data_IF_677265457535
#
_entry.id   IF_677265457535
#
_cell.length_a   1.000
_cell.length_b   1.000
_cell.length_c   1.000
_cell.angle_alpha   90.00
_cell.angle_beta   90.00
_cell.angle_gamma   90.00
#
_symmetry.space_group_name_H-M   'P 1'
#
loop_
_entity.id
_entity.type
_entity.pdbx_description
1 polymer ?
#
# COMPACT_ATOMS: atom_id res chain seq x y z
N UNK A 1 2.68 -12.75 -24.03
CA UNK A 1 3.46 -11.75 -23.30
C UNK A 1 3.98 -12.25 -22.08
N UNK A 2 4.77 -12.79 -21.66
CA UNK A 2 4.68 -13.50 -20.52
C UNK A 2 5.08 -12.01 -19.50
N UNK A 3 5.15 -12.83 -18.10
CA UNK A 3 5.22 -11.54 -16.98
C UNK A 3 6.52 -10.54 -16.98
N UNK A 4 6.67 -9.22 -16.95
CA UNK A 4 7.70 -8.68 -17.09
C UNK A 4 7.78 -8.46 -15.41
N UNK A 5 9.50 -9.25 -15.24
CA UNK A 5 9.44 -9.22 -14.08
C UNK A 5 10.16 -7.71 -13.70
N UNK A 6 8.96 -7.07 -13.09
CA UNK A 6 9.11 -5.55 -12.32
C UNK A 6 10.38 -6.40 -11.13
N UNK A 7 11.24 -5.45 -10.83
CA UNK A 7 12.12 -5.60 -9.95
C UNK A 7 11.91 -3.83 -8.58
N UNK A 8 11.20 -4.05 -7.60
CA UNK A 8 10.50 -3.59 -7.12
C UNK A 8 11.78 -2.83 -5.97
N UNK A 9 12.48 -3.90 -5.87
CA UNK A 9 14.37 -3.18 -5.05
C UNK A 9 14.67 -1.40 -5.43
N UNK A 10 14.32 -1.31 -6.44
CA UNK A 10 15.06 -0.23 -6.83
C UNK A 10 13.54 1.03 -7.37
N UNK A 11 12.60 0.96 -7.28
CA UNK A 11 11.52 1.42 -7.04
C UNK A 11 12.00 2.86 -5.75
N UNK A 12 11.97 3.80 -5.65
CA UNK A 12 11.88 5.15 -5.43
C UNK A 12 10.98 6.24 -5.79
N UNK A 13 11.34 7.52 -5.25
CA UNK A 13 9.93 8.64 -5.65
C UNK A 13 10.31 8.87 -6.77
N UNK A 14 11.24 8.59 -7.49
CA UNK A 14 11.29 9.27 -8.51
C UNK A 14 11.20 8.37 -9.93
N UNK A 15 10.60 6.83 -9.61
CA UNK A 15 9.68 5.78 -10.68
C UNK A 15 8.74 5.91 -11.59
N UNK A 16 8.65 5.23 -12.41
CA UNK A 16 7.64 5.46 -13.46
C UNK A 16 6.62 4.42 -12.45
N UNK A 17 6.05 5.06 -11.94
CA UNK A 17 4.51 4.61 -10.79
C UNK A 17 3.69 4.65 -11.67
N UNK A 18 3.12 4.80 -13.07
CA UNK A 18 2.51 4.57 -13.53
C UNK A 18 1.86 3.67 -14.36
N UNK A 19 3.06 2.54 -14.32
CA UNK A 19 3.24 1.31 -15.01
C UNK A 19 3.01 0.62 -13.82
N UNK A 20 2.91 0.95 -12.31
CA UNK A 20 2.68 -0.35 -11.07
C UNK A 20 1.21 -0.27 -10.98
N UNK A 21 0.50 -1.32 -10.63
CA UNK A 21 -1.09 -1.61 -9.93
C UNK A 21 -0.54 -2.14 -8.50
N UNK A 22 -0.70 -1.23 -7.55
CA UNK A 22 -0.20 -1.18 -6.28
C UNK A 22 -1.70 -1.56 -5.27
N UNK A 23 -1.96 -2.46 -4.73
CA UNK A 23 -2.54 -3.14 -3.65
C UNK A 23 -2.24 -2.33 -2.54
N UNK A 24 -3.16 -1.56 -1.91
CA UNK A 24 -2.93 -1.29 -0.04
C UNK A 24 -3.98 -2.01 0.51
N UNK A 25 -3.48 -2.58 1.57
CA UNK A 25 -4.21 -3.72 2.19
C UNK A 25 -4.38 -2.87 3.54
N UNK A 26 -5.98 -2.43 3.61
CA UNK A 26 -6.11 -1.70 5.09
C UNK A 26 -6.00 -0.15 5.34
N UNK A 27 -7.49 0.13 5.04
CA UNK A 27 -8.01 1.89 5.05
C UNK A 27 -7.81 2.21 5.87
N UNK A 28 -7.34 2.28 6.88
CA UNK A 28 -6.54 3.11 8.31
C UNK A 28 -6.03 4.24 8.01
N UNK A 29 -5.28 4.96 8.89
CA UNK A 29 -4.70 6.04 9.01
C UNK A 29 -3.67 6.22 8.13
N UNK A 30 -2.70 4.64 8.34
CA UNK A 30 -1.54 4.19 7.62
C UNK A 30 -2.06 4.34 5.80
N UNK A 31 -2.95 3.37 5.41
CA UNK A 31 -3.30 2.58 4.38
C UNK A 31 -3.83 4.05 3.33
N UNK A 32 -4.66 4.98 4.22
CA UNK A 32 -4.96 5.94 3.07
C UNK A 32 -3.74 6.89 3.05
N UNK A 33 -3.27 7.17 4.15
CA UNK A 33 -2.39 8.22 3.58
C UNK A 33 -0.99 7.21 2.19
N UNK A 34 -0.97 6.26 2.60
CA UNK A 34 0.10 5.15 1.19
C UNK A 34 -0.69 5.39 0.54
N UNK A 35 -2.11 5.33 0.12
CA UNK A 35 -2.86 5.55 -1.37
C UNK A 35 -2.62 6.51 -1.91
N UNK A 36 -3.12 7.74 -1.18
CA UNK A 36 -3.00 8.68 -1.20
C UNK A 36 -1.71 9.33 -2.38
N UNK A 37 -0.50 8.86 -1.35
CA UNK A 37 1.34 8.70 -1.94
C UNK A 37 0.94 8.35 -3.14
N UNK A 38 1.29 7.08 -2.67
CA UNK A 38 0.75 6.67 -4.43
C UNK A 38 -0.15 6.90 -5.49
N UNK A 39 -1.29 7.45 -5.82
CA UNK A 39 -2.12 8.03 -6.69
C UNK A 39 -1.48 9.44 -6.82
N UNK A 40 -1.03 10.31 -6.31
CA UNK A 40 -0.09 11.41 -6.52
C UNK A 40 0.91 11.43 -7.13
N UNK A 41 1.83 9.57 -7.00
CA UNK A 41 3.09 9.40 -7.88
C UNK A 41 2.03 8.72 -9.32
N UNK A 42 1.11 8.61 -9.71
CA UNK A 42 0.43 8.14 -10.47
C UNK A 42 0.09 6.70 -10.60
N UNK A 43 0.32 5.94 -9.77
CA UNK A 43 0.42 4.33 -9.51
C UNK A 43 -1.01 4.03 -9.70
N UNK A 44 -1.46 2.87 -10.14
CA UNK A 44 -2.96 2.52 -10.24
C UNK A 44 -3.58 1.87 -8.79
N UNK A 45 -4.00 2.38 -7.93
CA UNK A 45 -4.35 1.82 -6.50
C UNK A 45 -5.50 1.11 -6.73
N UNK A 46 -5.34 0.04 -6.02
CA UNK A 46 -6.31 -0.36 -5.26
C UNK A 46 -6.46 -0.55 -3.63
N UNK A 47 -7.10 -0.09 -2.79
CA UNK A 47 -7.39 -0.67 -1.37
C UNK A 47 -8.42 -1.17 -1.21
N UNK A 48 -7.87 -2.55 -0.54
CA UNK A 48 -8.74 -3.17 0.36
C UNK A 48 -9.10 -3.31 2.22
N UNK A 49 -9.87 -3.55 2.39
CA UNK A 49 -9.94 -4.08 3.98
C UNK A 49 -11.27 -4.90 4.24
N UNK A 50 -11.18 -5.52 4.97
CA UNK A 50 -12.03 -6.51 5.74
C UNK A 50 -13.30 -5.56 6.41
N UNK A 51 -12.40 -4.74 6.94
CA UNK A 51 -14.00 -3.85 7.91
C UNK A 51 -14.78 -2.88 6.59
N UNK A 52 -15.68 -2.66 7.48
CA UNK A 52 -16.63 -1.55 6.11
C UNK A 52 -17.73 -1.02 7.43
N UNK A 53 -16.72 -0.17 8.50
CA UNK A 53 -17.55 0.68 9.30
C UNK A 53 -17.50 1.79 8.72
N UNK A 54 -18.67 3.01 9.44
CA UNK A 54 -18.83 4.21 8.61
C UNK A 54 -17.46 4.69 8.16
N UNK A 55 -16.33 5.38 9.42
CA UNK A 55 -15.00 5.68 9.52
C UNK A 55 -14.42 5.46 7.82
N UNK A 56 -14.37 3.56 7.70
CA UNK A 56 -13.72 2.99 6.53
C UNK A 56 -14.43 3.74 5.11
N UNK A 57 -15.71 3.69 5.05
CA UNK A 57 -16.99 4.16 3.99
C UNK A 57 -16.71 5.92 3.51
N UNK A 58 -16.20 6.61 4.86
CA UNK A 58 -15.91 7.99 4.29
C UNK A 58 -14.72 7.82 3.61
N UNK A 59 -13.54 7.74 4.35
CA UNK A 59 -11.86 7.32 3.14
C UNK A 59 -12.42 6.85 2.11
N UNK A 60 -13.30 5.75 1.83
CA UNK A 60 -13.12 5.20 0.68
C UNK A 60 -14.25 5.84 -0.07
N UNK A 61 -14.80 6.99 0.18
CA UNK A 61 -15.48 7.77 -0.91
C UNK A 61 -14.65 8.59 -1.49
N UNK A 62 -13.59 9.44 -0.49
CA UNK A 62 -12.80 10.20 -0.66
C UNK A 62 -11.34 9.34 -2.01
N UNK A 63 -11.24 8.40 -1.40
CA UNK A 63 -10.52 7.92 -2.43
C UNK A 63 -10.64 7.54 -3.94
N UNK A 64 -11.95 6.83 -3.79
CA UNK A 64 -12.83 6.39 -4.58
C UNK A 64 -12.97 8.05 -5.51
N UNK A 65 -12.97 9.10 -5.11
CA UNK A 65 -13.17 10.45 -5.85
C UNK A 65 -12.04 11.07 -6.24
N UNK A 66 -10.85 10.32 -5.93
CA UNK A 66 -9.33 10.70 -6.57
C UNK A 66 -9.27 9.42 -7.45
N UNK A 67 -10.18 8.67 -7.88
CA UNK A 67 -10.19 7.47 -9.34
C UNK A 67 -9.52 6.57 -8.22
N UNK A 68 -9.46 6.17 -7.49
CA UNK A 68 -8.76 4.46 -7.01
C UNK A 68 -10.22 3.55 -6.25
N UNK A 69 -9.58 2.17 -6.70
CA UNK A 69 -10.59 1.04 -6.24
C UNK A 69 -10.75 0.96 -5.58
N UNK A 70 -11.58 0.89 -4.50
CA UNK A 70 -11.50 0.84 -3.09
C UNK A 70 -12.73 -0.13 -3.07
N UNK A 71 -11.73 -1.88 -2.12
CA UNK A 71 -12.88 -2.88 -1.86
C UNK A 71 -12.94 -2.98 0.05
N UNK A 72 -14.03 -2.56 0.51
CA UNK A 72 -14.47 -2.96 2.13
C UNK A 72 -15.35 -4.09 2.15
N UNK A 73 -14.99 -4.13 3.06
CA UNK A 73 -15.36 -6.11 3.29
C UNK A 73 -15.10 -7.06 2.49
N UNK A 74 -13.75 -7.09 2.12
CA UNK A 74 -12.97 -7.62 1.22
C UNK A 74 -12.19 -8.69 2.09
N UNK A 75 -12.82 -10.14 2.01
CA UNK A 75 -12.57 -11.54 2.36
C UNK A 75 -11.82 -12.38 1.53
N UNK A 76 -11.58 -11.53 0.10
CA UNK A 76 -10.85 -12.54 -0.99
C UNK A 76 -9.93 -12.63 -1.58
N UNK A 77 -9.50 -12.92 -2.59
CA UNK A 77 -7.89 -13.38 -2.87
C UNK A 77 -7.75 -11.64 -2.86
N UNK A 78 -6.03 -11.88 -3.15
CA UNK A 78 -5.23 -10.27 -3.68
C UNK A 78 -5.45 -10.72 -4.99
N UNK A 79 -5.70 -9.03 -5.22
CA UNK A 79 -6.62 -8.17 -6.96
C UNK A 79 -5.42 -9.15 -8.34
N UNK A 80 -5.81 -8.86 -9.03
CA UNK A 80 -5.08 -10.11 -9.45
C UNK A 80 -3.95 -9.06 -10.85
N UNK A 81 -4.58 -8.04 -10.52
CA UNK A 81 -3.62 -7.26 -11.36
C UNK A 81 -2.37 -6.59 -10.11
N UNK A 82 -2.17 -7.17 -9.33
CA UNK A 82 -0.93 -6.59 -7.90
C UNK A 82 0.64 -6.74 -8.32
N UNK A 83 1.06 -5.59 -8.58
CA UNK A 83 2.64 -5.89 -8.75
C UNK A 83 3.39 -5.21 -7.52
N UNK A 84 2.67 -5.21 -6.28
CA UNK A 84 2.93 -4.71 -5.31
C UNK A 84 1.90 -4.56 -4.06
N UNK A 85 2.09 -5.15 -3.16
CA UNK A 85 1.12 -5.25 -1.93
C UNK A 85 1.81 -4.53 -0.78
N UNK A 86 1.29 -3.24 -0.77
CA UNK A 86 1.34 -2.26 0.80
C UNK A 86 0.44 -2.54 1.99
N UNK A 87 1.10 -3.15 3.11
CA UNK A 87 -0.22 -3.78 4.54
C UNK A 87 0.19 -2.61 5.39
N UNK A 88 -1.14 -2.12 5.87
CA UNK A 88 -0.89 -1.08 6.91
C UNK A 88 -0.84 -2.02 8.43
N UNK A 89 -0.26 -1.16 9.29
CA UNK A 89 0.26 -1.92 10.77
C UNK A 89 -0.75 -2.71 11.31
N UNK A 90 -2.17 -2.90 11.17
CA UNK A 90 -3.18 -3.26 11.84
C UNK A 90 -3.29 -4.95 10.98
N UNK A 91 -2.74 -5.17 10.06
CA UNK A 91 -2.90 -6.58 9.18
C UNK A 91 -1.96 -7.47 10.24
N UNK A 92 -2.13 -8.81 10.66
CA UNK A 92 -1.34 -9.70 11.07
C UNK A 92 -0.45 -10.21 10.03
N UNK A 93 0.34 -10.84 10.23
CA UNK A 93 1.35 -11.19 9.05
C UNK A 93 0.79 -12.57 8.93
N UNK A 94 0.09 -13.05 9.37
CA UNK A 94 -0.70 -14.06 8.85
C UNK A 94 -1.78 -14.46 8.14
N UNK A 95 -2.08 -12.76 7.56
CA UNK A 95 -2.99 -12.41 6.86
C UNK A 95 -3.48 -13.07 5.78
N UNK A 96 -4.01 -13.89 5.01
CA UNK A 96 -4.56 -14.36 3.93
C UNK A 96 -3.74 -14.03 2.39
N UNK A 97 -4.13 -12.54 2.50
CA UNK A 97 -3.81 -11.59 1.50
C UNK A 97 -2.08 -11.42 1.46
N UNK A 98 -0.90 -11.29 2.36
CA UNK A 98 0.26 -11.92 2.48
C UNK A 98 0.96 -12.63 1.62
N UNK A 99 0.58 -13.91 2.80
CA UNK A 99 0.73 -15.04 2.10
C UNK A 99 0.43 -15.62 0.66
N UNK A 100 -0.65 -14.85 0.02
CA UNK A 100 -1.33 -14.70 -1.60
C UNK A 100 0.03 -14.12 -1.91
N UNK A 101 0.45 -13.07 -2.19
CA UNK A 101 1.20 -12.14 -2.43
C UNK A 101 2.96 -12.63 -2.75
N UNK A 102 3.26 -13.59 -1.60
CA UNK A 102 4.45 -13.62 -1.15
C UNK A 102 4.27 -14.98 -2.16
N UNK A 103 3.29 -16.09 -2.00
CA UNK A 103 3.30 -17.17 -2.83
C UNK A 103 3.35 -16.92 -4.13
N UNK A 104 2.76 -15.88 -4.91
CA UNK A 104 3.13 -15.04 -6.35
C UNK A 104 4.58 -14.66 -6.85
N UNK A 105 4.98 -13.99 -5.69
CA UNK A 105 6.56 -13.67 -5.89
C UNK A 105 6.29 -12.14 -6.20
N UNK A 106 5.23 -11.36 -5.43
CA UNK A 106 4.84 -10.23 -5.44
C UNK A 106 5.08 -9.67 -4.21
N UNK A 107 6.27 -8.55 -4.36
CA UNK A 107 6.60 -7.75 -3.40
C UNK A 107 5.62 -7.48 -2.62
N UNK A 108 6.06 -7.35 -0.99
CA UNK A 108 4.97 -7.19 -0.08
C UNK A 108 6.45 -5.75 1.16
N UNK A 109 5.73 -4.67 0.95
CA UNK A 109 6.15 -3.71 2.00
C UNK A 109 5.04 -3.42 2.97
N UNK A 110 5.19 -3.06 4.16
CA UNK A 110 4.63 -1.97 5.13
C UNK A 110 4.85 -0.74 4.86
N UNK A 111 3.82 0.17 5.50
CA UNK A 111 4.03 1.32 5.42
C UNK A 111 5.32 2.35 5.60
N UNK A 112 6.26 1.88 6.52
CA UNK A 112 7.74 2.66 7.05
C UNK A 112 8.27 2.24 5.67
N UNK A 113 8.18 1.00 5.03
CA UNK A 113 9.24 0.30 3.81
C UNK A 113 8.94 1.69 2.56
N UNK A 114 7.73 1.50 2.11
CA UNK A 114 7.24 2.74 1.54
C UNK A 114 7.28 4.19 2.06
N UNK A 115 7.06 5.08 3.17
CA UNK A 115 7.71 6.14 3.19
C UNK A 115 8.96 6.62 3.13
N UNK A 116 9.99 5.48 3.58
CA UNK A 116 11.59 4.85 3.70
C UNK A 116 11.59 5.68 2.17
N UNK A 117 11.25 4.76 0.71
CA UNK A 117 11.37 4.61 -0.60
C UNK A 117 10.72 5.74 -1.17
N UNK A 118 9.73 6.60 -0.40
CA UNK A 118 9.36 7.56 -1.09
C UNK A 118 10.20 8.98 -0.90
N UNK A 119 11.07 9.08 0.16
CA UNK A 119 11.54 10.21 0.38
C UNK A 119 12.22 10.96 -0.64
N UNK A 120 12.51 12.56 -0.56
CA UNK A 120 13.62 12.85 -1.42
C UNK A 120 14.72 12.13 -1.25
N UNK A 121 15.44 11.98 -2.75
CA UNK A 121 17.05 12.03 -2.39
C UNK A 121 17.80 13.22 -2.06
N UNK A 122 17.26 14.27 -2.55
CA UNK A 122 17.88 15.51 -2.99
C UNK A 122 17.77 16.15 -1.42
N UNK A 123 16.67 15.86 -0.63
CA UNK A 123 16.38 16.40 0.28
C UNK A 123 15.91 15.55 1.77
N UNK A 124 16.48 14.52 1.94
CA UNK A 124 15.89 13.56 3.13
C UNK A 124 15.73 14.35 4.44
N UNK A 125 14.75 13.80 4.59
CA UNK A 125 14.62 14.59 6.20
C UNK A 125 15.34 14.07 7.22
N UNK A 126 15.54 14.23 8.54
CA UNK A 126 15.76 13.48 9.44
C UNK A 126 14.99 12.82 10.16
N UNK A 127 15.46 11.39 10.22
CA UNK A 127 14.24 10.35 10.80
C UNK A 127 14.50 10.10 12.51
N UNK A 128 14.20 10.68 13.38
CA UNK A 128 13.78 10.21 15.09
C UNK A 128 13.06 8.99 15.03
N UNK A 129 13.27 7.78 14.99
CA UNK A 129 12.44 6.68 15.41
C UNK A 129 12.51 6.44 16.82
N UNK A 130 10.95 6.42 17.28
CA UNK A 130 10.49 6.47 18.24
C UNK A 130 9.80 5.21 19.03
N UNK A 131 9.83 4.04 19.89
CA UNK A 131 9.24 3.21 19.78
C UNK A 131 9.00 2.29 21.34
N UNK A 132 8.73 1.44 22.11
CA UNK A 132 7.80 1.11 23.24
C UNK A 132 6.18 1.09 23.81
N UNK A 133 5.94 -0.16 24.22
CA UNK A 133 4.65 -0.36 23.86
C UNK A 133 3.71 0.19 24.92
N UNK A 134 3.96 1.71 25.54
CA UNK A 134 3.21 2.69 26.28
C UNK A 134 3.86 4.49 26.26
N UNK A 135 3.50 5.10 25.97
CA UNK A 135 3.98 6.19 26.39
C UNK A 135 5.16 6.79 25.06
N UNK A 136 4.77 6.43 24.01
CA UNK A 136 5.28 7.14 22.67
C UNK A 136 4.33 8.33 22.22
#
# INVERSE_FOLDING_TARGET
MGPRVKDSRLLDRGSDWSAWAVTVAGIGIAGYSCADALMQLGANVTVVDAGDSERQRERAEILRALDATVLLGHDGPLPKATDLLVVSPGLPPSHPLIHEALALGIPVWGELELAWRLRDPDSAAAWLCVTGTNGK
#
